data_IF_482144949594
#
_entry.id   IF_482144949594
#
_cell.length_a   1.000
_cell.length_b   1.000
_cell.length_c   1.000
_cell.angle_alpha   90.00
_cell.angle_beta   90.00
_cell.angle_gamma   90.00
#
_symmetry.space_group_name_H-M   'P 1'
#
loop_
_entity.id
_entity.type
_entity.pdbx_description
1 polymer ?
2 non-polymer ?
3 non-polymer ?
4 non-polymer ?
5 non-polymer ?
6 water ?
#
# COMPACT_ATOMS: atom_id res chain seq x y z
N UNK A 1 23.35 7.92 11.95
CA UNK A 1 24.20 6.79 12.43
C UNK A 1 25.03 6.23 11.29
N UNK A 2 26.27 5.85 11.59
CA UNK A 2 27.16 5.31 10.58
C UNK A 2 26.58 4.08 9.89
N UNK A 3 25.90 3.24 10.66
CA UNK A 3 25.30 2.03 10.11
C UNK A 3 23.86 1.86 10.61
N UNK A 4 23.03 1.25 9.77
CA UNK A 4 21.62 1.02 10.10
C UNK A 4 21.21 -0.41 9.83
N UNK A 5 20.27 -0.92 10.62
CA UNK A 5 19.80 -2.29 10.46
C UNK A 5 18.55 -2.32 9.58
N UNK A 6 18.75 -2.27 8.26
CA UNK A 6 17.64 -2.28 7.32
C UNK A 6 16.94 -3.63 7.28
N UNK A 7 17.69 -4.68 7.57
CA UNK A 7 17.16 -6.04 7.57
C UNK A 7 16.03 -6.23 8.59
N UNK A 8 16.28 -5.80 9.82
CA UNK A 8 15.28 -5.94 10.88
C UNK A 8 14.09 -5.03 10.61
N UNK A 9 14.34 -3.84 10.08
CA UNK A 9 13.25 -2.92 9.78
C UNK A 9 12.35 -3.54 8.72
N UNK A 10 12.95 -4.18 7.72
CA UNK A 10 12.17 -4.83 6.66
C UNK A 10 11.27 -5.90 7.26
N UNK A 11 11.83 -6.79 8.07
CA UNK A 11 11.06 -7.84 8.71
C UNK A 11 9.88 -7.26 9.47
N UNK A 12 10.15 -6.21 10.25
CA UNK A 12 9.09 -5.58 11.04
C UNK A 12 8.00 -4.97 10.16
N UNK A 13 8.39 -4.28 9.09
CA UNK A 13 7.43 -3.62 8.21
C UNK A 13 6.48 -4.61 7.54
N UNK A 14 6.94 -5.84 7.34
CA UNK A 14 6.10 -6.87 6.74
C UNK A 14 5.18 -7.46 7.80
N UNK A 15 5.72 -7.66 9.00
CA UNK A 15 4.96 -8.20 10.13
C UNK A 15 3.76 -7.33 10.48
N UNK A 16 3.89 -6.02 10.31
CA UNK A 16 2.81 -5.08 10.61
C UNK A 16 1.46 -5.52 10.05
N UNK A 17 1.45 -5.99 8.81
CA UNK A 17 0.20 -6.38 8.17
C UNK A 17 -0.63 -7.41 8.95
N UNK A 18 0.04 -8.22 9.76
CA UNK A 18 -0.64 -9.22 10.57
C UNK A 18 -1.64 -8.54 11.53
N UNK A 19 -1.34 -7.32 11.94
CA UNK A 19 -2.22 -6.61 12.86
C UNK A 19 -3.55 -6.19 12.26
N UNK A 20 -3.61 -6.13 10.93
CA UNK A 20 -4.83 -5.70 10.26
C UNK A 20 -5.60 -6.80 9.53
N UNK A 21 -5.14 -8.05 9.65
CA UNK A 21 -5.83 -9.15 8.98
C UNK A 21 -7.26 -9.25 9.49
N UNK A 22 -8.17 -9.50 8.55
CA UNK A 22 -9.59 -9.59 8.86
C UNK A 22 -10.12 -10.96 8.43
N UNK A 23 -11.15 -11.44 9.12
CA UNK A 23 -11.73 -12.72 8.74
C UNK A 23 -11.56 -13.85 9.73
N UNK A 24 -12.21 -15.00 9.46
CA UNK A 24 -12.15 -16.18 10.32
C UNK A 24 -10.74 -16.72 10.53
N UNK A 25 -9.88 -16.51 9.53
CA UNK A 25 -8.51 -17.00 9.61
C UNK A 25 -7.47 -15.92 9.94
N UNK A 26 -7.94 -14.79 10.46
CA UNK A 26 -7.06 -13.68 10.80
C UNK A 26 -5.96 -14.08 11.76
N UNK A 27 -6.28 -14.95 12.72
CA UNK A 27 -5.30 -15.37 13.71
C UNK A 27 -4.38 -16.51 13.30
N UNK A 28 -4.60 -17.09 12.13
CA UNK A 28 -3.78 -18.20 11.67
C UNK A 28 -2.40 -17.72 11.20
N UNK A 29 -1.36 -18.26 11.83
CA UNK A 29 0.01 -17.90 11.50
C UNK A 29 0.21 -16.39 11.67
N UNK A 30 -0.42 -15.83 12.69
CA UNK A 30 -0.33 -14.41 12.98
C UNK A 30 0.70 -14.24 14.11
N UNK A 31 1.64 -13.32 13.94
CA UNK A 31 2.67 -13.10 14.96
C UNK A 31 2.14 -12.45 16.23
N UNK A 32 1.00 -11.78 16.13
CA UNK A 32 0.42 -11.11 17.29
C UNK A 32 -0.60 -12.02 17.99
N UNK A 33 -0.31 -12.39 19.22
CA UNK A 33 -1.23 -13.25 19.96
C UNK A 33 -2.52 -12.53 20.35
N UNK A 34 -2.53 -11.21 20.20
CA UNK A 34 -3.73 -10.44 20.54
C UNK A 34 -4.72 -10.29 19.39
N UNK A 35 -4.43 -10.94 18.26
CA UNK A 35 -5.34 -10.88 17.11
C UNK A 35 -6.03 -12.23 16.92
N UNK A 36 -7.31 -12.19 16.58
CA UNK A 36 -8.07 -13.41 16.37
C UNK A 36 -9.11 -13.22 15.28
N UNK A 37 -10.01 -14.19 15.14
CA UNK A 37 -11.06 -14.12 14.12
C UNK A 37 -11.95 -12.90 14.31
N UNK A 38 -12.29 -12.23 13.22
CA UNK A 38 -13.16 -11.05 13.27
C UNK A 38 -14.02 -10.95 12.01
N UNK A 39 -15.11 -10.19 12.11
CA UNK A 39 -16.02 -9.96 10.99
C UNK A 39 -16.16 -11.20 10.11
N UNK A 40 -16.54 -12.30 10.74
CA UNK A 40 -16.69 -13.59 10.08
C UNK A 40 -17.92 -13.75 9.20
N UNK A 41 -18.79 -12.74 9.17
CA UNK A 41 -20.01 -12.81 8.37
C UNK A 41 -20.03 -11.83 7.21
N UNK A 42 -18.88 -11.23 6.90
CA UNK A 42 -18.80 -10.27 5.80
C UNK A 42 -19.36 -10.84 4.51
N UNK A 43 -20.21 -10.05 3.84
CA UNK A 43 -20.79 -10.49 2.58
C UNK A 43 -22.10 -11.25 2.72
N UNK A 44 -22.48 -11.58 3.95
CA UNK A 44 -23.72 -12.33 4.17
C UNK A 44 -24.95 -11.56 3.69
N UNK A 45 -24.85 -10.24 3.63
CA UNK A 45 -25.97 -9.42 3.19
C UNK A 45 -26.25 -9.53 1.70
N UNK A 46 -25.26 -9.99 0.92
CA UNK A 46 -25.44 -10.14 -0.52
C UNK A 46 -25.27 -11.59 -0.97
N UNK A 47 -25.14 -12.50 -0.01
CA UNK A 47 -24.98 -13.91 -0.34
C UNK A 47 -23.66 -14.30 -0.97
N UNK A 48 -22.59 -13.58 -0.63
CA UNK A 48 -21.27 -13.87 -1.15
C UNK A 48 -20.27 -13.86 -0.01
N UNK A 49 -19.39 -14.84 0.05
CA UNK A 49 -18.39 -14.87 1.12
C UNK A 49 -17.36 -13.77 0.82
N UNK A 50 -17.39 -12.70 1.61
CA UNK A 50 -16.46 -11.59 1.43
C UNK A 50 -15.53 -11.44 2.62
N UNK A 51 -15.30 -12.54 3.34
CA UNK A 51 -14.42 -12.50 4.50
C UNK A 51 -12.96 -12.50 4.04
N UNK A 52 -12.08 -12.02 4.90
CA UNK A 52 -10.66 -11.97 4.56
C UNK A 52 -10.22 -10.55 4.27
N UNK A 53 -9.06 -10.39 3.66
CA UNK A 53 -8.58 -9.05 3.36
C UNK A 53 -8.06 -8.38 4.61
N UNK A 54 -7.87 -7.07 4.54
CA UNK A 54 -7.33 -6.33 5.67
C UNK A 54 -8.12 -5.09 6.07
N UNK A 55 -8.09 -4.79 7.37
CA UNK A 55 -8.72 -3.58 7.88
C UNK A 55 -7.84 -2.50 7.27
N UNK A 56 -8.44 -1.37 6.88
CA UNK A 56 -7.69 -0.31 6.25
C UNK A 56 -6.60 0.41 7.05
N UNK A 57 -6.93 0.91 8.22
CA UNK A 57 -5.95 1.65 9.00
C UNK A 57 -6.07 1.33 10.49
N UNK A 58 -6.59 2.29 11.24
CA UNK A 58 -6.80 2.09 12.66
C UNK A 58 -8.24 1.66 12.87
N UNK A 59 -8.99 1.68 11.77
CA UNK A 59 -10.39 1.29 11.77
C UNK A 59 -10.52 -0.12 11.18
N UNK A 60 -11.76 -0.54 10.91
CA UNK A 60 -11.97 -1.89 10.42
C UNK A 60 -12.64 -2.04 9.06
N UNK A 61 -12.87 -0.93 8.38
CA UNK A 61 -13.50 -0.97 7.07
C UNK A 61 -12.49 -1.44 6.03
N UNK A 62 -12.96 -2.16 5.02
CA UNK A 62 -12.09 -2.63 3.94
C UNK A 62 -12.43 -1.75 2.73
N UNK A 63 -11.58 -0.75 2.49
CA UNK A 63 -11.74 0.20 1.39
C UNK A 63 -11.01 -0.31 0.15
N UNK A 64 -11.74 -0.48 -0.94
CA UNK A 64 -11.15 -1.00 -2.17
C UNK A 64 -9.92 -0.38 -2.81
N UNK A 65 -9.86 0.95 -2.88
CA UNK A 65 -8.70 1.56 -3.53
C UNK A 65 -7.40 1.36 -2.77
N UNK A 66 -7.35 1.74 -1.49
CA UNK A 66 -6.08 1.52 -0.76
C UNK A 66 -5.77 0.04 -0.58
N UNK A 67 -6.81 -0.81 -0.57
CA UNK A 67 -6.58 -2.24 -0.42
C UNK A 67 -5.83 -2.74 -1.66
N UNK A 68 -6.31 -2.34 -2.84
CA UNK A 68 -5.68 -2.76 -4.09
C UNK A 68 -4.31 -2.14 -4.29
N UNK A 69 -4.20 -0.84 -4.00
CA UNK A 69 -2.93 -0.13 -4.12
C UNK A 69 -1.87 -0.81 -3.26
N UNK A 70 -2.21 -1.07 -2.01
CA UNK A 70 -1.27 -1.70 -1.08
C UNK A 70 -0.80 -3.06 -1.58
N UNK A 71 -1.73 -3.88 -2.05
CA UNK A 71 -1.38 -5.20 -2.56
C UNK A 71 -0.48 -5.07 -3.79
N UNK A 72 -0.74 -4.08 -4.63
CA UNK A 72 0.06 -3.87 -5.82
C UNK A 72 1.47 -3.40 -5.51
N UNK A 73 1.61 -2.48 -4.56
CA UNK A 73 2.92 -1.95 -4.20
C UNK A 73 3.77 -3.01 -3.49
N UNK A 74 3.15 -3.82 -2.66
CA UNK A 74 3.88 -4.89 -1.98
C UNK A 74 4.35 -5.89 -3.02
N UNK A 75 3.48 -6.20 -3.98
CA UNK A 75 3.85 -7.14 -5.03
C UNK A 75 4.98 -6.60 -5.87
N UNK A 76 4.96 -5.29 -6.12
CA UNK A 76 6.00 -4.65 -6.92
C UNK A 76 7.34 -4.73 -6.19
N UNK A 77 7.30 -4.56 -4.88
CA UNK A 77 8.50 -4.61 -4.05
C UNK A 77 9.18 -5.96 -4.17
N UNK A 78 8.39 -7.03 -4.08
CA UNK A 78 8.91 -8.39 -4.17
C UNK A 78 9.45 -8.69 -5.57
N UNK A 79 8.73 -8.20 -6.58
CA UNK A 79 9.12 -8.41 -7.96
C UNK A 79 10.44 -7.74 -8.32
N UNK A 80 10.62 -6.50 -7.89
CA UNK A 80 11.83 -5.74 -8.19
C UNK A 80 13.03 -6.02 -7.29
N UNK A 81 12.78 -6.34 -6.03
CA UNK A 81 13.86 -6.58 -5.08
C UNK A 81 13.79 -7.94 -4.40
N UNK A 82 13.43 -8.97 -5.16
CA UNK A 82 13.30 -10.31 -4.62
C UNK A 82 14.51 -10.77 -3.81
N UNK A 83 15.71 -10.44 -4.28
CA UNK A 83 16.95 -10.85 -3.61
C UNK A 83 16.98 -10.36 -2.16
N UNK A 84 16.48 -9.15 -1.93
CA UNK A 84 16.47 -8.58 -0.59
C UNK A 84 15.62 -9.40 0.37
N UNK A 85 14.49 -9.92 -0.12
CA UNK A 85 13.61 -10.73 0.71
C UNK A 85 14.22 -12.11 0.95
N UNK A 86 14.78 -12.71 -0.10
CA UNK A 86 15.39 -14.04 0.04
C UNK A 86 16.55 -14.03 1.03
N UNK A 87 17.47 -13.08 0.84
CA UNK A 87 18.65 -12.96 1.68
C UNK A 87 18.35 -12.73 3.17
N UNK A 88 17.26 -12.01 3.45
CA UNK A 88 16.90 -11.73 4.84
C UNK A 88 15.89 -12.73 5.40
N UNK A 89 15.53 -13.73 4.61
CA UNK A 89 14.58 -14.73 5.06
C UNK A 89 13.16 -14.21 5.26
N UNK A 90 12.77 -13.22 4.46
CA UNK A 90 11.42 -12.65 4.58
C UNK A 90 10.49 -13.00 3.44
N UNK A 91 10.98 -13.73 2.44
CA UNK A 91 10.14 -14.08 1.30
C UNK A 91 8.89 -14.88 1.66
N UNK A 92 9.03 -15.88 2.51
CA UNK A 92 7.91 -16.71 2.91
C UNK A 92 6.78 -15.92 3.55
N UNK A 93 7.14 -15.08 4.52
CA UNK A 93 6.15 -14.26 5.21
C UNK A 93 5.52 -13.27 4.24
N UNK A 94 6.35 -12.66 3.40
CA UNK A 94 5.85 -11.70 2.42
C UNK A 94 4.79 -12.33 1.52
N UNK A 95 5.06 -13.55 1.05
CA UNK A 95 4.11 -14.25 0.18
C UNK A 95 2.81 -14.55 0.90
N UNK A 96 2.89 -14.82 2.20
CA UNK A 96 1.69 -15.07 2.97
C UNK A 96 0.83 -13.81 3.05
N UNK A 97 1.47 -12.65 3.25
CA UNK A 97 0.72 -11.40 3.35
C UNK A 97 0.04 -11.11 2.02
N UNK A 98 0.76 -11.36 0.93
CA UNK A 98 0.23 -11.13 -0.40
C UNK A 98 -0.93 -12.07 -0.74
N UNK A 99 -0.79 -13.34 -0.42
CA UNK A 99 -1.86 -14.28 -0.71
C UNK A 99 -3.11 -13.97 0.08
N UNK A 100 -2.94 -13.37 1.26
CA UNK A 100 -4.11 -13.02 2.07
C UNK A 100 -4.89 -11.94 1.32
N UNK A 101 -4.18 -11.08 0.59
CA UNK A 101 -4.83 -10.03 -0.20
C UNK A 101 -5.52 -10.67 -1.42
N UNK A 102 -4.77 -11.44 -2.19
CA UNK A 102 -5.33 -12.02 -3.41
C UNK A 102 -6.47 -12.99 -3.18
N UNK A 103 -6.44 -13.77 -2.09
CA UNK A 103 -7.54 -14.70 -1.83
C UNK A 103 -8.83 -13.90 -1.69
N UNK A 104 -8.71 -12.73 -1.07
CA UNK A 104 -9.86 -11.84 -0.86
C UNK A 104 -10.34 -11.26 -2.19
N UNK A 105 -9.42 -10.82 -3.03
CA UNK A 105 -9.81 -10.26 -4.32
C UNK A 105 -10.55 -11.29 -5.18
N UNK A 106 -10.08 -12.53 -5.16
CA UNK A 106 -10.70 -13.59 -5.94
C UNK A 106 -12.12 -13.88 -5.45
N UNK A 107 -12.29 -13.93 -4.13
CA UNK A 107 -13.62 -14.20 -3.56
C UNK A 107 -14.58 -13.05 -3.87
N UNK A 108 -14.05 -11.84 -3.99
CA UNK A 108 -14.85 -10.66 -4.27
C UNK A 108 -15.24 -10.53 -5.75
N UNK A 109 -14.80 -11.48 -6.57
CA UNK A 109 -15.08 -11.48 -8.01
C UNK A 109 -15.85 -12.77 -8.32
N UNK A 110 -17.13 -12.85 -7.92
CA UNK A 110 -18.01 -14.00 -8.12
C UNK A 110 -18.25 -14.43 -9.57
N UNK A 111 -18.29 -13.45 -10.48
CA UNK A 111 -18.47 -13.74 -11.90
C UNK A 111 -17.58 -12.79 -12.69
N UNK A 112 -17.51 -12.97 -14.00
CA UNK A 112 -16.63 -12.14 -14.83
C UNK A 112 -16.90 -10.64 -14.87
N UNK A 113 -18.11 -10.20 -14.54
CA UNK A 113 -18.41 -8.78 -14.59
C UNK A 113 -18.80 -8.12 -13.27
N UNK A 114 -18.44 -8.76 -12.15
CA UNK A 114 -18.78 -8.18 -10.85
C UNK A 114 -17.60 -8.18 -9.89
N UNK A 115 -17.46 -7.10 -9.14
CA UNK A 115 -16.38 -7.00 -8.17
C UNK A 115 -16.80 -6.14 -6.98
N UNK A 116 -16.91 -6.78 -5.81
CA UNK A 116 -17.28 -6.08 -4.58
C UNK A 116 -15.99 -5.45 -4.07
N UNK A 117 -16.05 -4.18 -3.68
CA UNK A 117 -14.82 -3.53 -3.22
C UNK A 117 -14.84 -2.75 -1.91
N UNK A 118 -15.96 -2.79 -1.19
CA UNK A 118 -15.98 -2.14 0.11
C UNK A 118 -16.92 -2.86 1.06
N UNK A 119 -16.36 -3.27 2.20
CA UNK A 119 -17.13 -3.95 3.23
C UNK A 119 -17.05 -3.06 4.45
N UNK A 120 -18.21 -2.63 4.94
CA UNK A 120 -18.26 -1.76 6.10
C UNK A 120 -18.63 -0.36 5.67
N UNK A 121 -19.11 0.45 6.61
CA UNK A 121 -19.51 1.82 6.33
C UNK A 121 -18.65 2.69 7.26
N UNK A 122 -17.81 3.53 6.67
CA UNK A 122 -16.90 4.37 7.41
C UNK A 122 -17.40 5.17 8.61
N UNK A 123 -18.50 5.89 8.43
CA UNK A 123 -19.03 6.72 9.52
C UNK A 123 -19.40 5.91 10.76
N UNK A 124 -20.15 4.83 10.56
CA UNK A 124 -20.57 3.97 11.66
C UNK A 124 -19.41 3.22 12.29
N UNK A 125 -18.52 2.70 11.45
CA UNK A 125 -17.38 1.94 11.96
C UNK A 125 -16.54 2.80 12.91
N UNK A 126 -16.40 4.08 12.59
CA UNK A 126 -15.59 4.97 13.40
C UNK A 126 -16.21 5.37 14.74
N UNK A 127 -17.48 5.08 14.94
CA UNK A 127 -18.13 5.40 16.22
C UNK A 127 -17.83 4.30 17.22
N UNK A 128 -17.24 3.21 16.73
CA UNK A 128 -16.90 2.06 17.57
C UNK A 128 -15.43 2.08 17.94
N UNK A 129 -15.13 1.77 19.20
CA UNK A 129 -13.75 1.70 19.64
C UNK A 129 -13.60 0.50 20.56
N UNK A 130 -12.96 -0.53 20.03
CA UNK A 130 -12.75 -1.78 20.76
C UNK A 130 -12.08 -2.75 19.81
N UNK A 131 -11.84 -3.97 20.27
CA UNK A 131 -11.19 -4.98 19.44
C UNK A 131 -12.08 -5.38 18.26
N UNK A 132 -11.46 -5.62 17.09
CA UNK A 132 -12.27 -6.03 15.93
C UNK A 132 -12.97 -7.35 16.18
N UNK A 133 -12.37 -8.20 17.03
CA UNK A 133 -12.96 -9.50 17.34
C UNK A 133 -14.28 -9.39 18.08
N UNK A 134 -14.51 -8.26 18.76
CA UNK A 134 -15.74 -8.07 19.52
C UNK A 134 -16.74 -7.13 18.86
N UNK A 135 -16.45 -6.70 17.63
CA UNK A 135 -17.34 -5.81 16.90
C UNK A 135 -18.35 -6.70 16.18
N UNK A 136 -19.53 -6.83 16.77
CA UNK A 136 -20.59 -7.66 16.21
C UNK A 136 -21.58 -6.85 15.38
N UNK A 137 -22.56 -7.56 14.82
CA UNK A 137 -23.56 -6.90 14.01
C UNK A 137 -23.36 -7.19 12.54
N UNK A 138 -23.96 -6.36 11.69
CA UNK A 138 -23.85 -6.54 10.26
C UNK A 138 -23.13 -5.41 9.53
N UNK A 139 -22.10 -5.78 8.78
CA UNK A 139 -21.38 -4.82 7.96
C UNK A 139 -21.95 -4.90 6.56
N UNK A 140 -22.24 -3.75 5.94
CA UNK A 140 -22.79 -3.78 4.59
C UNK A 140 -21.73 -3.92 3.50
N UNK A 141 -22.06 -4.66 2.46
CA UNK A 141 -21.16 -4.81 1.32
C UNK A 141 -21.64 -3.59 0.53
N UNK A 142 -21.15 -2.44 0.96
CA UNK A 142 -21.55 -1.14 0.43
C UNK A 142 -21.41 -0.84 -1.06
N UNK A 143 -20.26 -1.15 -1.65
CA UNK A 143 -20.04 -0.85 -3.06
C UNK A 143 -19.55 -2.04 -3.89
N UNK A 144 -19.93 -2.04 -5.15
CA UNK A 144 -19.51 -3.08 -6.07
C UNK A 144 -19.44 -2.47 -7.46
N UNK A 145 -18.55 -3.00 -8.29
CA UNK A 145 -18.40 -2.53 -9.65
C UNK A 145 -19.05 -3.56 -10.56
N UNK A 146 -19.74 -3.08 -11.59
CA UNK A 146 -20.38 -3.94 -12.58
C UNK A 146 -20.55 -3.12 -13.85
N UNK A 147 -21.14 -3.70 -14.91
CA UNK A 147 -21.32 -2.95 -16.15
C UNK A 147 -21.97 -1.56 -16.05
N UNK A 148 -22.72 -1.32 -14.99
CA UNK A 148 -23.37 -0.01 -14.83
C UNK A 148 -22.78 0.84 -13.72
N UNK A 149 -21.80 0.31 -13.02
CA UNK A 149 -21.15 1.03 -11.92
C UNK A 149 -19.63 0.97 -12.08
N UNK A 150 -19.03 2.06 -12.58
CA UNK A 150 -17.57 2.14 -12.79
C UNK A 150 -16.73 2.24 -11.52
N UNK A 151 -15.50 1.76 -11.64
CA UNK A 151 -14.52 1.80 -10.56
C UNK A 151 -13.19 1.44 -11.21
N UNK A 152 -12.91 2.12 -12.32
CA UNK A 152 -11.70 1.89 -13.09
C UNK A 152 -10.39 1.92 -12.31
N UNK A 153 -10.27 2.85 -11.37
CA UNK A 153 -9.05 2.93 -10.59
C UNK A 153 -8.90 1.76 -9.63
N UNK A 154 -9.98 1.42 -8.92
CA UNK A 154 -9.96 0.30 -7.99
C UNK A 154 -9.74 -1.01 -8.72
N UNK A 155 -10.48 -1.21 -9.82
CA UNK A 155 -10.36 -2.42 -10.61
C UNK A 155 -8.95 -2.60 -11.16
N UNK A 156 -8.34 -1.49 -11.58
CA UNK A 156 -7.00 -1.55 -12.15
C UNK A 156 -5.93 -1.85 -11.12
N UNK A 157 -6.03 -1.25 -9.93
CA UNK A 157 -5.03 -1.53 -8.92
C UNK A 157 -5.14 -2.99 -8.48
N UNK A 158 -6.37 -3.50 -8.41
CA UNK A 158 -6.60 -4.88 -8.01
C UNK A 158 -6.04 -5.79 -9.10
N UNK A 159 -6.26 -5.41 -10.35
CA UNK A 159 -5.76 -6.19 -11.49
C UNK A 159 -4.23 -6.26 -11.40
N UNK A 160 -3.59 -5.12 -11.15
CA UNK A 160 -2.13 -5.09 -11.08
C UNK A 160 -1.63 -5.97 -9.94
N UNK A 161 -2.32 -5.93 -8.80
CA UNK A 161 -1.92 -6.73 -7.66
C UNK A 161 -2.01 -8.22 -8.01
N UNK A 162 -3.04 -8.59 -8.77
CA UNK A 162 -3.25 -9.98 -9.16
C UNK A 162 -2.24 -10.43 -10.22
N UNK A 163 -1.89 -9.54 -11.13
CA UNK A 163 -0.91 -9.87 -12.17
C UNK A 163 0.46 -10.04 -11.51
N UNK A 164 0.76 -9.17 -10.55
CA UNK A 164 2.04 -9.26 -9.86
C UNK A 164 2.09 -10.57 -9.06
N UNK A 165 0.96 -11.01 -8.54
CA UNK A 165 0.94 -12.26 -7.80
C UNK A 165 1.24 -13.41 -8.77
N UNK A 166 0.69 -13.33 -9.98
CA UNK A 166 0.95 -14.36 -10.98
C UNK A 166 2.46 -14.42 -11.21
N UNK A 167 3.07 -13.24 -11.39
CA UNK A 167 4.51 -13.16 -11.64
C UNK A 167 5.34 -13.64 -10.45
N UNK A 168 4.90 -13.34 -9.24
CA UNK A 168 5.63 -13.73 -8.03
C UNK A 168 5.32 -15.12 -7.51
N UNK A 169 4.21 -15.72 -7.95
CA UNK A 169 3.80 -17.03 -7.44
C UNK A 169 3.79 -18.19 -8.43
N UNK A 170 4.01 -17.90 -9.71
CA UNK A 170 3.98 -18.94 -10.74
C UNK A 170 4.92 -20.11 -10.50
N UNK A 171 6.04 -19.87 -9.85
CA UNK A 171 7.02 -20.93 -9.56
C UNK A 171 6.66 -21.77 -8.33
N UNK A 172 5.68 -21.29 -7.56
CA UNK A 172 5.26 -21.98 -6.35
C UNK A 172 3.99 -22.79 -6.57
N UNK A 173 2.98 -22.15 -7.15
CA UNK A 173 1.70 -22.79 -7.45
C UNK A 173 1.23 -22.14 -8.74
N UNK A 174 1.55 -22.78 -9.86
CA UNK A 174 1.17 -22.25 -11.18
C UNK A 174 -0.33 -22.19 -11.41
N UNK A 175 -1.07 -23.11 -10.80
CA UNK A 175 -2.52 -23.12 -10.96
C UNK A 175 -3.13 -21.90 -10.29
N UNK A 176 -2.71 -21.63 -9.06
CA UNK A 176 -3.22 -20.47 -8.33
C UNK A 176 -2.79 -19.19 -9.05
N UNK A 177 -1.54 -19.17 -9.50
CA UNK A 177 -1.00 -18.01 -10.20
C UNK A 177 -1.83 -17.69 -11.44
N UNK A 178 -2.18 -18.71 -12.21
CA UNK A 178 -2.97 -18.52 -13.42
C UNK A 178 -4.38 -18.05 -13.08
N UNK A 179 -4.92 -18.51 -11.95
CA UNK A 179 -6.23 -18.08 -11.51
C UNK A 179 -6.17 -16.57 -11.27
N UNK A 180 -5.05 -16.12 -10.71
CA UNK A 180 -4.86 -14.68 -10.45
C UNK A 180 -4.78 -13.90 -11.75
N UNK A 181 -4.03 -14.40 -12.72
CA UNK A 181 -3.90 -13.72 -14.01
C UNK A 181 -5.23 -13.65 -14.75
N UNK A 182 -5.99 -14.74 -14.74
CA UNK A 182 -7.29 -14.73 -15.42
C UNK A 182 -8.20 -13.68 -14.79
N UNK A 183 -8.19 -13.59 -13.46
CA UNK A 183 -9.02 -12.60 -12.78
C UNK A 183 -8.52 -11.20 -13.12
N UNK A 184 -7.20 -11.05 -13.16
CA UNK A 184 -6.59 -9.75 -13.47
C UNK A 184 -7.03 -9.26 -14.85
N UNK A 185 -7.11 -10.18 -15.81
CA UNK A 185 -7.51 -9.81 -17.17
C UNK A 185 -8.95 -9.34 -17.18
N UNK A 186 -9.80 -10.01 -16.42
CA UNK A 186 -11.22 -9.66 -16.37
C UNK A 186 -11.48 -8.33 -15.67
N UNK A 187 -10.77 -8.07 -14.57
CA UNK A 187 -10.96 -6.82 -13.84
C UNK A 187 -10.50 -5.64 -14.68
N UNK A 188 -9.42 -5.84 -15.44
CA UNK A 188 -8.89 -4.80 -16.31
C UNK A 188 -9.92 -4.52 -17.39
N UNK A 189 -10.49 -5.58 -17.96
CA UNK A 189 -11.50 -5.45 -19.00
C UNK A 189 -12.68 -4.63 -18.48
N UNK A 190 -13.13 -4.93 -17.27
CA UNK A 190 -14.24 -4.19 -16.66
C UNK A 190 -13.87 -2.72 -16.53
N UNK A 191 -12.65 -2.48 -16.08
CA UNK A 191 -12.18 -1.11 -15.87
C UNK A 191 -12.13 -0.25 -17.12
N UNK A 192 -11.78 -0.83 -18.26
CA UNK A 192 -11.72 -0.02 -19.46
C UNK A 192 -13.05 0.02 -20.21
N UNK A 193 -13.92 -0.94 -19.92
CA UNK A 193 -15.23 -1.01 -20.56
C UNK A 193 -16.13 0.16 -20.14
N UNK A 194 -16.15 0.44 -18.83
CA UNK A 194 -16.94 1.54 -18.28
C UNK A 194 -15.97 2.35 -17.44
N UNK A 195 -15.60 3.53 -17.91
CA UNK A 195 -14.62 4.37 -17.24
C UNK A 195 -15.12 5.43 -16.27
N UNK A 196 -14.51 5.43 -15.08
CA UNK A 196 -14.84 6.37 -14.03
C UNK A 196 -14.22 5.90 -12.73
N UNK A 197 -14.03 6.80 -11.76
CA UNK A 197 -13.44 6.37 -10.50
C UNK A 197 -14.46 5.68 -9.60
N UNK A 198 -13.97 4.79 -8.73
CA UNK A 198 -14.84 4.07 -7.81
C UNK A 198 -15.22 4.93 -6.62
N UNK A 199 -16.06 4.38 -5.75
CA UNK A 199 -16.53 5.10 -4.57
C UNK A 199 -15.72 4.75 -3.32
N UNK A 200 -15.41 5.76 -2.52
CA UNK A 200 -14.66 5.55 -1.29
C UNK A 200 -15.21 6.45 -0.19
N UNK A 201 -16.47 6.84 -0.34
CA UNK A 201 -17.11 7.73 0.61
C UNK A 201 -16.26 9.00 0.71
N UNK A 202 -16.28 9.68 1.84
CA UNK A 202 -15.48 10.90 1.97
C UNK A 202 -14.07 10.58 2.47
N UNK A 203 -13.83 9.30 2.74
CA UNK A 203 -12.55 8.85 3.25
C UNK A 203 -11.48 8.69 2.17
N UNK A 204 -11.89 8.12 1.04
CA UNK A 204 -10.97 7.94 -0.07
C UNK A 204 -11.59 8.47 -1.34
N UNK A 205 -11.54 9.79 -1.49
CA UNK A 205 -12.09 10.45 -2.66
C UNK A 205 -11.07 10.45 -3.79
N UNK A 206 -11.31 9.60 -4.79
CA UNK A 206 -10.40 9.47 -5.92
C UNK A 206 -10.60 10.55 -6.98
N UNK A 207 -9.54 10.84 -7.72
CA UNK A 207 -9.59 11.89 -8.74
C UNK A 207 -9.12 11.46 -10.12
N UNK A 208 -8.51 10.29 -10.23
CA UNK A 208 -7.99 9.85 -11.52
C UNK A 208 -8.02 8.34 -11.71
N UNK A 209 -8.22 7.90 -12.95
CA UNK A 209 -8.23 6.47 -13.24
C UNK A 209 -7.34 6.12 -14.44
N UNK A 210 -7.00 7.11 -15.25
CA UNK A 210 -6.14 6.86 -16.40
C UNK A 210 -4.78 6.33 -15.98
N UNK A 211 -4.30 6.82 -14.85
CA UNK A 211 -3.02 6.40 -14.31
C UNK A 211 -3.08 4.92 -13.93
N UNK A 212 -4.16 4.52 -13.26
CA UNK A 212 -4.33 3.14 -12.84
C UNK A 212 -4.49 2.18 -14.02
N UNK A 213 -5.28 2.58 -15.01
CA UNK A 213 -5.47 1.73 -16.19
C UNK A 213 -4.13 1.49 -16.89
N UNK A 214 -3.35 2.55 -17.05
CA UNK A 214 -2.05 2.46 -17.72
C UNK A 214 -1.14 1.53 -16.93
N UNK A 215 -1.11 1.73 -15.62
CA UNK A 215 -0.30 0.93 -14.70
C UNK A 215 -0.67 -0.56 -14.81
N UNK A 216 -1.96 -0.87 -14.72
CA UNK A 216 -2.42 -2.25 -14.81
C UNK A 216 -2.07 -2.84 -16.17
N UNK A 217 -2.18 -2.03 -17.21
CA UNK A 217 -1.87 -2.47 -18.56
C UNK A 217 -0.40 -2.85 -18.73
N UNK A 218 0.51 -2.09 -18.12
CA UNK A 218 1.92 -2.42 -18.25
C UNK A 218 2.24 -3.78 -17.63
N UNK A 219 1.56 -4.12 -16.54
CA UNK A 219 1.80 -5.40 -15.90
C UNK A 219 1.24 -6.55 -16.73
N UNK A 220 0.07 -6.34 -17.33
CA UNK A 220 -0.50 -7.39 -18.15
C UNK A 220 0.41 -7.64 -19.36
N UNK A 221 1.11 -6.60 -19.80
CA UNK A 221 2.04 -6.77 -20.91
C UNK A 221 3.22 -7.63 -20.45
N UNK A 222 3.77 -7.29 -19.29
CA UNK A 222 4.91 -8.05 -18.76
C UNK A 222 4.57 -9.53 -18.59
N UNK A 223 3.33 -9.82 -18.21
CA UNK A 223 2.92 -11.20 -17.99
C UNK A 223 2.50 -11.95 -19.26
N UNK A 224 2.00 -11.24 -20.26
CA UNK A 224 1.52 -11.89 -21.48
C UNK A 224 2.29 -11.63 -22.76
N UNK A 225 3.14 -10.60 -22.77
CA UNK A 225 3.90 -10.23 -23.96
C UNK A 225 2.96 -9.82 -25.09
N UNK A 226 1.74 -9.43 -24.74
CA UNK A 226 0.75 -8.99 -25.71
C UNK A 226 0.81 -7.46 -25.83
N UNK A 227 1.37 -6.98 -26.95
CA UNK A 227 1.53 -5.55 -27.22
C UNK A 227 0.28 -4.68 -27.11
N UNK A 228 -0.89 -5.26 -27.34
CA UNK A 228 -2.13 -4.51 -27.28
C UNK A 228 -2.28 -3.78 -25.95
N UNK A 229 -1.76 -4.36 -24.88
CA UNK A 229 -1.86 -3.73 -23.57
C UNK A 229 -1.08 -2.43 -23.51
N UNK A 230 0.04 -2.37 -24.23
CA UNK A 230 0.85 -1.16 -24.23
C UNK A 230 0.16 -0.10 -25.09
N UNK A 231 -0.53 -0.54 -26.13
CA UNK A 231 -1.25 0.39 -26.98
C UNK A 231 -2.30 1.06 -26.10
N UNK A 232 -2.96 0.28 -25.24
CA UNK A 232 -3.98 0.81 -24.32
C UNK A 232 -3.32 1.77 -23.34
N UNK A 233 -2.23 1.32 -22.73
CA UNK A 233 -1.53 2.11 -21.73
C UNK A 233 -1.14 3.51 -22.19
N UNK A 234 -0.58 3.61 -23.40
CA UNK A 234 -0.16 4.91 -23.90
C UNK A 234 -1.34 5.86 -24.09
N UNK A 235 -2.51 5.29 -24.34
CA UNK A 235 -3.72 6.09 -24.54
C UNK A 235 -4.32 6.51 -23.19
N UNK A 236 -4.37 5.59 -22.24
CA UNK A 236 -4.95 5.89 -20.93
C UNK A 236 -4.16 6.87 -20.08
N UNK A 237 -2.83 6.80 -20.16
CA UNK A 237 -2.02 7.69 -19.34
C UNK A 237 -2.13 9.16 -19.76
N UNK A 238 -2.62 9.39 -20.98
CA UNK A 238 -2.78 10.75 -21.49
C UNK A 238 -4.20 11.28 -21.38
N UNK A 239 -5.09 10.53 -20.74
CA UNK A 239 -6.48 10.96 -20.59
C UNK A 239 -6.58 12.15 -19.63
N UNK A 246 -1.43 18.86 -16.52
CA UNK A 246 -0.59 17.88 -17.19
C UNK A 246 0.13 16.95 -16.20
N UNK A 247 -0.37 15.72 -16.13
CA UNK A 247 0.17 14.72 -15.22
C UNK A 247 1.53 14.18 -15.64
N UNK A 248 2.05 14.69 -16.76
CA UNK A 248 3.36 14.26 -17.23
C UNK A 248 4.40 15.12 -16.50
N UNK A 249 3.89 16.03 -15.69
CA UNK A 249 4.70 16.92 -14.88
C UNK A 249 4.08 16.84 -13.47
N UNK A 250 4.11 15.65 -12.91
CA UNK A 250 3.53 15.37 -11.60
C UNK A 250 4.37 15.94 -10.46
N UNK A 251 3.77 16.83 -9.68
CA UNK A 251 4.46 17.47 -8.55
C UNK A 251 4.13 16.75 -7.24
N UNK A 252 3.47 15.59 -7.35
CA UNK A 252 3.10 14.81 -6.19
C UNK A 252 4.02 13.59 -6.13
N UNK A 253 3.46 12.45 -5.78
CA UNK A 253 4.24 11.22 -5.71
C UNK A 253 3.30 10.03 -5.78
N UNK A 254 3.88 8.83 -5.72
CA UNK A 254 3.09 7.62 -5.76
C UNK A 254 2.26 7.47 -4.49
N UNK A 255 0.96 7.27 -4.67
CA UNK A 255 0.06 7.07 -3.54
C UNK A 255 -1.23 6.43 -4.07
N UNK A 256 -2.13 6.08 -3.16
CA UNK A 256 -3.35 5.40 -3.57
C UNK A 256 -4.16 6.09 -4.67
N UNK A 257 -4.09 7.42 -4.75
CA UNK A 257 -4.87 8.15 -5.75
C UNK A 257 -4.09 8.55 -7.00
N UNK A 258 -2.78 8.69 -6.86
CA UNK A 258 -1.94 9.11 -7.99
C UNK A 258 -0.86 8.10 -8.35
N UNK A 259 -1.05 7.41 -9.47
CA UNK A 259 -0.10 6.40 -9.92
C UNK A 259 0.55 6.81 -11.24
N UNK A 260 0.50 8.09 -11.57
CA UNK A 260 1.09 8.57 -12.82
C UNK A 260 2.60 8.39 -12.91
N UNK A 261 3.31 8.57 -11.81
CA UNK A 261 4.76 8.41 -11.84
C UNK A 261 5.15 6.94 -12.04
N UNK A 262 4.58 6.03 -11.25
CA UNK A 262 4.93 4.62 -11.44
C UNK A 262 4.58 4.15 -12.86
N UNK A 263 3.44 4.58 -13.37
CA UNK A 263 3.03 4.20 -14.71
C UNK A 263 4.01 4.73 -15.75
N UNK A 264 4.45 5.97 -15.58
CA UNK A 264 5.41 6.57 -16.51
C UNK A 264 6.74 5.83 -16.43
N UNK A 265 7.14 5.44 -15.23
CA UNK A 265 8.41 4.72 -15.07
C UNK A 265 8.39 3.42 -15.88
N UNK A 266 7.32 2.65 -15.77
CA UNK A 266 7.22 1.39 -16.49
C UNK A 266 7.12 1.60 -18.01
N UNK A 267 6.41 2.64 -18.44
CA UNK A 267 6.27 2.91 -19.86
C UNK A 267 7.60 3.36 -20.47
N UNK A 268 8.42 4.06 -19.68
CA UNK A 268 9.72 4.50 -20.18
C UNK A 268 10.57 3.26 -20.43
N UNK A 269 10.49 2.31 -19.50
CA UNK A 269 11.24 1.06 -19.58
C UNK A 269 10.79 0.19 -20.74
N UNK A 270 9.48 0.10 -20.92
CA UNK A 270 8.88 -0.72 -21.96
C UNK A 270 8.88 -0.13 -23.38
N UNK A 271 8.63 1.17 -23.50
CA UNK A 271 8.57 1.82 -24.81
C UNK A 271 9.82 2.61 -25.19
N UNK A 272 10.58 3.03 -24.18
CA UNK A 272 11.78 3.79 -24.44
C UNK A 272 11.51 5.21 -24.92
N UNK A 273 10.24 5.62 -24.93
CA UNK A 273 9.87 6.94 -25.40
C UNK A 273 10.31 8.09 -24.49
N UNK A 274 10.78 9.17 -25.11
CA UNK A 274 11.27 10.33 -24.38
C UNK A 274 10.24 11.00 -23.48
N UNK A 275 8.98 11.03 -23.92
CA UNK A 275 7.91 11.65 -23.15
C UNK A 275 7.82 11.09 -21.73
N UNK A 276 8.01 9.78 -21.59
CA UNK A 276 7.94 9.13 -20.28
C UNK A 276 9.22 9.38 -19.49
N UNK A 277 10.35 9.41 -20.18
CA UNK A 277 11.61 9.67 -19.51
C UNK A 277 11.60 11.09 -18.95
N UNK A 278 11.03 12.02 -19.70
CA UNK A 278 10.95 13.41 -19.24
C UNK A 278 10.02 13.55 -18.04
N UNK A 279 8.94 12.79 -18.03
CA UNK A 279 7.98 12.85 -16.92
C UNK A 279 8.67 12.43 -15.62
N UNK A 280 9.43 11.34 -15.67
CA UNK A 280 10.15 10.85 -14.51
C UNK A 280 11.21 11.85 -14.05
N UNK A 281 11.98 12.37 -15.01
CA UNK A 281 13.03 13.32 -14.69
C UNK A 281 12.45 14.56 -14.01
N UNK A 282 11.32 15.05 -14.50
CA UNK A 282 10.67 16.22 -13.93
C UNK A 282 10.33 15.97 -12.46
N UNK A 283 9.62 14.88 -12.21
CA UNK A 283 9.21 14.55 -10.86
C UNK A 283 10.40 14.40 -9.91
N UNK A 284 11.44 13.70 -10.36
CA UNK A 284 12.61 13.51 -9.52
C UNK A 284 13.31 14.84 -9.22
N UNK A 285 13.51 15.65 -10.26
CA UNK A 285 14.17 16.94 -10.06
C UNK A 285 13.33 17.88 -9.22
N UNK A 286 12.01 17.71 -9.29
CA UNK A 286 11.11 18.53 -8.50
C UNK A 286 11.29 18.19 -7.02
N UNK A 287 11.40 16.91 -6.72
CA UNK A 287 11.59 16.49 -5.33
C UNK A 287 12.96 16.86 -4.80
N UNK A 288 13.95 16.92 -5.67
CA UNK A 288 15.31 17.27 -5.25
C UNK A 288 15.44 18.69 -4.72
N UNK A 289 14.74 19.63 -5.34
CA UNK A 289 14.87 21.04 -4.95
C UNK A 289 13.61 21.84 -4.66
N UNK A 290 12.46 21.41 -5.16
CA UNK A 290 11.23 22.15 -4.97
C UNK A 290 10.43 21.74 -3.74
N UNK A 291 10.46 20.45 -3.42
CA UNK A 291 9.73 19.96 -2.26
C UNK A 291 10.39 20.44 -0.97
N UNK A 292 9.57 20.96 -0.07
CA UNK A 292 10.04 21.48 1.21
C UNK A 292 10.90 20.46 1.94
N UNK A 293 12.00 20.94 2.51
CA UNK A 293 12.90 20.09 3.28
C UNK A 293 12.95 20.65 4.70
N UNK A 294 12.69 19.80 5.69
CA UNK A 294 12.72 20.25 7.08
C UNK A 294 14.17 20.45 7.49
N UNK A 295 14.41 21.17 8.59
CA UNK A 295 15.79 21.39 9.04
C UNK A 295 16.48 20.04 9.24
N UNK A 296 15.69 19.05 9.64
CA UNK A 296 16.21 17.71 9.88
C UNK A 296 16.53 16.91 8.62
N UNK A 297 16.17 17.42 7.45
CA UNK A 297 16.46 16.72 6.21
C UNK A 297 15.33 15.92 5.58
N UNK A 298 14.15 15.96 6.19
CA UNK A 298 13.00 15.23 5.66
C UNK A 298 12.31 15.99 4.53
N UNK A 299 11.98 15.28 3.45
CA UNK A 299 11.25 15.90 2.34
C UNK A 299 9.80 15.89 2.82
N UNK A 300 9.24 17.08 2.96
CA UNK A 300 7.89 17.27 3.47
C UNK A 300 6.93 17.67 2.36
N UNK A 301 6.17 16.71 1.83
CA UNK A 301 5.24 17.00 0.73
C UNK A 301 3.95 17.65 1.21
N UNK A 302 3.36 17.10 2.26
CA UNK A 302 2.12 17.62 2.82
C UNK A 302 2.05 17.23 4.30
N UNK A 303 1.00 17.64 4.98
CA UNK A 303 0.88 17.38 6.42
C UNK A 303 0.36 16.03 6.87
N UNK A 304 -0.49 15.39 6.07
CA UNK A 304 -1.05 14.10 6.46
C UNK A 304 -0.29 12.92 5.86
N UNK A 305 0.17 12.03 6.73
CA UNK A 305 0.93 10.87 6.28
C UNK A 305 2.18 11.34 5.58
N UNK A 306 2.91 12.27 6.20
CA UNK A 306 4.11 12.82 5.59
C UNK A 306 5.21 11.79 5.31
N UNK A 307 5.43 10.86 6.25
CA UNK A 307 6.46 9.84 6.05
C UNK A 307 6.06 8.85 4.96
N UNK A 308 4.76 8.63 4.83
CA UNK A 308 4.23 7.74 3.80
C UNK A 308 4.66 8.27 2.43
N UNK A 309 4.58 9.58 2.23
CA UNK A 309 4.98 10.18 0.96
C UNK A 309 6.48 10.10 0.72
N UNK A 310 7.28 10.38 1.75
CA UNK A 310 8.73 10.34 1.60
C UNK A 310 9.22 8.93 1.25
N UNK A 311 8.63 7.93 1.89
CA UNK A 311 9.00 6.54 1.63
C UNK A 311 8.59 6.10 0.22
N UNK A 312 7.39 6.50 -0.19
CA UNK A 312 6.88 6.14 -1.52
C UNK A 312 7.74 6.72 -2.65
N UNK A 313 8.10 7.99 -2.55
CA UNK A 313 8.92 8.60 -3.59
C UNK A 313 10.30 7.93 -3.60
N UNK A 314 10.83 7.65 -2.42
CA UNK A 314 12.14 7.00 -2.32
C UNK A 314 12.12 5.62 -2.95
N UNK A 315 11.02 4.90 -2.79
CA UNK A 315 10.92 3.57 -3.39
C UNK A 315 10.98 3.65 -4.92
N UNK A 316 10.24 4.58 -5.49
CA UNK A 316 10.22 4.75 -6.94
C UNK A 316 11.64 5.09 -7.45
N UNK A 317 12.32 5.98 -6.75
CA UNK A 317 13.68 6.36 -7.14
C UNK A 317 14.62 5.16 -7.10
N UNK A 318 14.45 4.28 -6.11
CA UNK A 318 15.33 3.11 -6.02
C UNK A 318 15.05 2.08 -7.11
N UNK A 319 13.79 1.97 -7.53
CA UNK A 319 13.45 1.03 -8.60
C UNK A 319 14.11 1.57 -9.87
N UNK A 320 14.02 2.88 -10.06
CA UNK A 320 14.61 3.54 -11.21
C UNK A 320 16.12 3.32 -11.24
N UNK A 321 16.75 3.37 -10.06
CA UNK A 321 18.20 3.20 -9.96
C UNK A 321 18.73 1.83 -10.35
N UNK A 322 17.85 0.84 -10.46
CA UNK A 322 18.28 -0.50 -10.85
C UNK A 322 18.92 -0.44 -12.24
N UNK A 323 18.29 0.28 -13.15
CA UNK A 323 18.79 0.40 -14.51
C UNK A 323 19.56 1.69 -14.77
N UNK A 324 19.20 2.75 -14.06
CA UNK A 324 19.85 4.04 -14.23
C UNK A 324 20.37 4.55 -12.89
N UNK A 325 21.49 3.99 -12.41
CA UNK A 325 22.04 4.43 -11.14
C UNK A 325 22.38 5.92 -11.15
N UNK A 326 21.77 6.67 -10.24
CA UNK A 326 22.01 8.11 -10.13
C UNK A 326 22.33 8.30 -8.65
N UNK A 327 23.58 8.67 -8.38
CA UNK A 327 24.02 8.86 -6.99
C UNK A 327 23.22 9.91 -6.23
N UNK A 328 22.72 10.91 -6.93
CA UNK A 328 21.94 11.97 -6.28
C UNK A 328 20.62 11.39 -5.79
N UNK A 329 20.10 10.41 -6.52
CA UNK A 329 18.84 9.76 -6.13
C UNK A 329 19.07 8.80 -4.98
N UNK A 330 20.19 8.07 -5.02
CA UNK A 330 20.52 7.12 -3.97
C UNK A 330 20.75 7.86 -2.65
N UNK A 331 21.41 9.01 -2.72
CA UNK A 331 21.68 9.78 -1.51
C UNK A 331 20.39 10.34 -0.92
N UNK A 332 19.50 10.82 -1.79
CA UNK A 332 18.24 11.38 -1.32
C UNK A 332 17.41 10.28 -0.66
N UNK A 333 17.27 9.17 -1.37
CA UNK A 333 16.49 8.04 -0.86
C UNK A 333 17.04 7.53 0.47
N UNK A 334 18.35 7.42 0.57
CA UNK A 334 18.97 6.94 1.79
C UNK A 334 18.71 7.87 2.97
N UNK A 335 18.73 9.17 2.71
CA UNK A 335 18.49 10.13 3.79
C UNK A 335 17.06 10.03 4.33
N UNK A 336 16.10 9.80 3.44
CA UNK A 336 14.71 9.68 3.88
C UNK A 336 14.52 8.42 4.71
N UNK A 337 15.10 7.32 4.26
CA UNK A 337 14.99 6.07 4.99
C UNK A 337 15.65 6.18 6.36
N UNK A 338 16.88 6.70 6.39
CA UNK A 338 17.60 6.84 7.65
C UNK A 338 16.88 7.76 8.62
N UNK A 339 16.19 8.76 8.10
CA UNK A 339 15.43 9.68 8.93
C UNK A 339 14.32 8.91 9.64
N UNK A 340 13.62 8.07 8.87
CA UNK A 340 12.53 7.26 9.40
C UNK A 340 13.02 6.30 10.48
N UNK A 341 14.22 5.73 10.28
CA UNK A 341 14.79 4.78 11.22
C UNK A 341 15.34 5.39 12.51
N UNK A 342 15.49 6.71 12.56
CA UNK A 342 16.00 7.31 13.78
C UNK A 342 16.93 8.51 13.65
N UNK A 343 17.42 8.76 12.44
CA UNK A 343 18.32 9.89 12.20
C UNK A 343 17.53 11.17 12.04
N UNK A 344 16.96 11.66 13.13
CA UNK A 344 16.15 12.88 13.07
C UNK A 344 16.26 13.68 14.37
N UNK A 345 15.85 14.97 14.34
CA UNK A 345 15.91 15.83 15.52
C UNK A 345 15.10 15.34 16.72
N UNK A 346 14.12 14.47 16.48
CA UNK A 346 13.30 13.95 17.56
C UNK A 346 13.94 12.73 18.22
N UNK A 347 15.05 12.28 17.64
CA UNK A 347 15.78 11.11 18.15
C UNK A 347 14.85 9.93 18.41
N UNK A 348 13.96 9.65 17.45
CA UNK A 348 13.04 8.54 17.62
C UNK A 348 12.85 7.78 16.31
N UNK A 349 12.53 6.50 16.44
CA UNK A 349 12.27 5.68 15.27
C UNK A 349 10.81 5.90 14.95
N UNK A 350 10.49 6.11 13.67
CA UNK A 350 9.10 6.31 13.29
C UNK A 350 8.40 5.00 12.94
N UNK A 351 9.12 3.90 13.16
CA UNK A 351 8.57 2.57 12.94
C UNK A 351 8.38 2.00 14.35
N UNK A 352 7.13 1.76 14.72
CA UNK A 352 6.85 1.24 16.06
C UNK A 352 7.51 -0.12 16.29
N UNK A 353 8.10 -0.29 17.47
CA UNK A 353 8.74 -1.56 17.79
C UNK A 353 10.16 -1.72 17.26
N UNK A 354 10.65 -0.71 16.56
CA UNK A 354 12.00 -0.74 16.00
C UNK A 354 12.80 0.44 16.52
N UNK A 355 14.09 0.24 16.73
CA UNK A 355 14.94 1.33 17.20
C UNK A 355 14.63 1.83 18.59
N UNK A 356 14.62 3.15 18.77
CA UNK A 356 14.36 3.70 20.09
C UNK A 356 13.27 4.75 20.21
N UNK A 357 12.76 4.89 21.42
CA UNK A 357 11.73 5.85 21.77
C UNK A 357 10.61 5.99 20.74
N UNK A 358 10.03 4.87 20.34
CA UNK A 358 8.97 4.89 19.34
C UNK A 358 7.61 5.34 19.88
N UNK A 359 6.69 5.62 18.97
CA UNK A 359 5.35 6.09 19.31
C UNK A 359 4.61 5.11 20.21
N UNK A 360 4.00 5.60 21.29
CA UNK A 360 3.27 4.74 22.21
C UNK A 360 1.76 4.94 22.13
N UNK A 361 1.33 5.89 21.31
CA UNK A 361 -0.09 6.20 21.13
C UNK A 361 -0.57 6.02 19.68
N UNK A 362 -0.29 4.87 19.05
CA UNK A 362 -0.76 4.72 17.66
C UNK A 362 -2.29 4.75 17.58
N UNK A 363 -2.82 5.38 16.52
CA UNK A 363 -4.26 5.45 16.33
C UNK A 363 -4.67 4.12 15.70
N UNK A 364 -4.78 3.09 16.53
CA UNK A 364 -5.13 1.75 16.08
C UNK A 364 -5.96 1.07 17.16
N UNK A 365 -7.19 0.73 16.82
CA UNK A 365 -8.10 0.10 17.78
C UNK A 365 -7.61 -1.20 18.41
N UNK A 366 -7.20 -2.16 17.59
CA UNK A 366 -6.73 -3.44 18.11
C UNK A 366 -5.51 -3.28 19.01
N UNK A 367 -4.49 -2.56 18.55
CA UNK A 367 -3.28 -2.35 19.34
C UNK A 367 -3.56 -1.59 20.63
N UNK A 368 -4.43 -0.58 20.57
CA UNK A 368 -4.76 0.21 21.75
C UNK A 368 -5.23 -0.72 22.87
N UNK A 369 -6.14 -1.63 22.54
CA UNK A 369 -6.63 -2.60 23.49
C UNK A 369 -7.64 -2.16 24.54
N UNK A 370 -8.08 -0.90 24.49
CA UNK A 370 -9.05 -0.39 25.44
C UNK A 370 -10.35 -0.03 24.76
N UNK A 371 -11.37 0.29 25.56
CA UNK A 371 -12.67 0.68 25.02
C UNK A 371 -13.07 2.04 25.59
N UNK A 372 -14.36 2.29 25.71
CA UNK A 372 -14.85 3.56 26.25
C UNK A 372 -15.19 3.45 27.74
N UNK A 373 -14.28 2.85 28.50
CA UNK A 373 -14.49 2.69 29.94
C UNK A 373 -13.32 3.27 30.73
N UNK A 376 -11.03 4.51 28.17
CA UNK A 376 -9.59 4.36 28.38
C UNK A 376 -8.83 4.35 27.06
N UNK A 377 -9.50 4.77 25.99
CA UNK A 377 -8.86 4.80 24.67
C UNK A 377 -7.78 5.87 24.60
N UNK A 378 -7.64 6.65 25.68
CA UNK A 378 -6.65 7.71 25.74
C UNK A 378 -5.32 7.23 26.33
N UNK A 379 -5.32 6.06 26.95
CA UNK A 379 -4.11 5.51 27.54
C UNK A 379 -3.19 4.97 26.46
N UNK A 380 -1.91 4.74 26.80
CA UNK A 380 -0.94 4.22 25.83
C UNK A 380 -1.38 2.85 25.35
N UNK A 381 -1.11 2.55 24.08
CA UNK A 381 -1.48 1.26 23.51
C UNK A 381 -1.02 0.08 24.37
N UNK A 382 -1.96 -0.83 24.65
CA UNK A 382 -1.68 -2.00 25.47
C UNK A 382 -0.75 -2.99 24.74
N UNK A 383 -0.91 -3.08 23.43
CA UNK A 383 -0.11 -4.01 22.63
C UNK A 383 0.88 -3.30 21.71
N UNK A 384 2.01 -3.95 21.44
CA UNK A 384 3.04 -3.37 20.57
C UNK A 384 2.72 -3.63 19.10
N UNK A 385 2.49 -2.56 18.36
CA UNK A 385 2.15 -2.64 16.93
C UNK A 385 3.44 -2.64 16.10
N UNK A 386 4.18 -3.73 16.21
CA UNK A 386 5.46 -3.89 15.52
C UNK A 386 5.42 -3.61 14.01
N UNK A 387 6.34 -2.76 13.56
CA UNK A 387 6.45 -2.44 12.14
C UNK A 387 5.61 -1.32 11.55
N UNK A 388 4.71 -0.75 12.34
CA UNK A 388 3.86 0.32 11.82
C UNK A 388 4.58 1.64 11.61
N UNK A 389 4.40 2.22 10.43
CA UNK A 389 4.98 3.53 10.12
C UNK A 389 3.91 4.55 10.53
N UNK A 390 4.25 5.47 11.44
CA UNK A 390 3.27 6.46 11.87
C UNK A 390 3.23 7.65 10.92
N UNK A 391 2.21 8.50 11.09
CA UNK A 391 2.07 9.67 10.24
C UNK A 391 3.36 10.45 10.08
N UNK A 392 3.96 10.83 11.21
CA UNK A 392 5.22 11.57 11.15
C UNK A 392 5.16 12.93 11.84
N UNK A 393 6.26 13.69 11.79
CA UNK A 393 6.39 15.02 12.40
C UNK A 393 5.89 16.17 11.54
N UNK A 394 5.91 17.38 12.10
CA UNK A 394 5.50 18.55 11.35
C UNK A 394 6.72 19.04 10.59
N UNK A 395 6.59 20.15 9.86
CA UNK A 395 7.71 20.66 9.08
C UNK A 395 8.86 21.20 9.91
N UNK A 396 8.71 21.12 11.23
CA UNK A 396 9.75 21.58 12.16
C UNK A 396 10.40 20.37 12.82
N UNK A 397 10.10 19.18 12.29
CA UNK A 397 10.65 17.93 12.81
C UNK A 397 10.11 17.55 14.19
N UNK A 398 9.06 18.23 14.63
CA UNK A 398 8.49 17.95 15.94
C UNK A 398 7.43 16.84 15.85
N UNK A 399 7.39 16.01 16.89
CA UNK A 399 6.43 14.92 16.94
C UNK A 399 5.64 14.98 18.25
N UNK A 400 4.32 14.88 18.14
CA UNK A 400 3.45 14.92 19.31
C UNK A 400 2.87 13.52 19.53
N UNK A 401 3.47 12.79 20.48
CA UNK A 401 3.04 11.44 20.78
C UNK A 401 1.94 11.43 21.85
N UNK A 402 0.71 11.63 21.41
CA UNK A 402 -0.42 11.63 22.34
C UNK A 402 -1.72 11.16 21.69
N UNK A 403 -2.70 10.88 22.56
CA UNK A 403 -4.01 10.36 22.17
C UNK A 403 -4.77 10.92 20.97
N UNK A 404 -5.06 12.22 20.98
CA UNK A 404 -5.86 12.82 19.91
C UNK A 404 -5.18 13.36 18.65
N UNK A 405 -3.85 13.44 18.65
CA UNK A 405 -3.14 13.96 17.47
C UNK A 405 -2.99 12.91 16.38
N UNK A 406 -4.08 12.67 15.64
CA UNK A 406 -4.08 11.66 14.58
C UNK A 406 -3.12 11.93 13.43
N UNK A 407 -2.90 13.20 13.10
CA UNK A 407 -1.99 13.55 12.02
C UNK A 407 -0.62 12.91 12.26
N UNK A 408 -0.22 12.86 13.52
CA UNK A 408 1.07 12.30 13.90
C UNK A 408 1.06 10.79 14.12
N UNK A 409 0.01 10.29 14.75
CA UNK A 409 -0.06 8.88 15.11
C UNK A 409 -0.84 7.92 14.24
N UNK A 410 -1.36 8.37 13.11
CA UNK A 410 -2.11 7.47 12.25
C UNK A 410 -1.20 6.41 11.63
N UNK A 411 -1.76 5.23 11.38
CA UNK A 411 -1.04 4.12 10.75
C UNK A 411 -2.03 3.57 9.71
N UNK A 412 -1.51 2.97 8.64
CA UNK A 412 -2.41 2.46 7.60
C UNK A 412 -1.72 1.53 6.63
N UNK A 413 -2.52 0.72 5.92
CA UNK A 413 -1.98 -0.20 4.94
C UNK A 413 -1.13 0.51 3.90
N UNK A 414 -1.66 1.59 3.32
CA UNK A 414 -0.92 2.31 2.29
C UNK A 414 0.37 2.96 2.79
N UNK A 415 0.43 3.23 4.08
CA UNK A 415 1.64 3.82 4.66
C UNK A 415 2.76 2.79 4.60
N UNK A 416 2.49 1.60 5.12
CA UNK A 416 3.48 0.54 5.15
C UNK A 416 3.84 -0.08 3.81
N UNK A 417 2.91 -0.03 2.85
CA UNK A 417 3.20 -0.63 1.54
C UNK A 417 4.48 -0.05 0.94
N UNK A 418 4.56 1.27 0.91
CA UNK A 418 5.73 1.94 0.37
C UNK A 418 6.98 1.76 1.21
N UNK A 419 6.80 1.59 2.52
CA UNK A 419 7.92 1.40 3.43
C UNK A 419 8.61 0.07 3.13
N UNK A 420 7.81 -0.98 2.96
CA UNK A 420 8.38 -2.29 2.66
C UNK A 420 9.24 -2.19 1.40
N UNK A 421 8.71 -1.54 0.37
CA UNK A 421 9.44 -1.39 -0.87
C UNK A 421 10.77 -0.65 -0.75
N UNK A 422 10.76 0.51 -0.10
CA UNK A 422 11.99 1.28 0.03
C UNK A 422 13.03 0.54 0.88
N UNK A 423 12.57 -0.16 1.93
CA UNK A 423 13.51 -0.91 2.76
C UNK A 423 14.13 -2.05 1.96
N UNK A 424 13.33 -2.70 1.11
CA UNK A 424 13.85 -3.80 0.30
C UNK A 424 14.90 -3.22 -0.65
N UNK A 425 14.64 -2.03 -1.17
CA UNK A 425 15.58 -1.38 -2.07
C UNK A 425 16.84 -0.93 -1.33
N UNK A 426 16.67 -0.48 -0.09
CA UNK A 426 17.81 -0.02 0.71
C UNK A 426 18.79 -1.17 0.93
N UNK A 427 18.26 -2.36 1.20
CA UNK A 427 19.09 -3.52 1.43
C UNK A 427 19.93 -3.84 0.20
N UNK A 428 19.37 -3.63 -0.98
CA UNK A 428 20.07 -3.90 -2.22
C UNK A 428 21.20 -2.91 -2.51
N UNK A 429 20.92 -1.63 -2.33
CA UNK A 429 21.90 -0.58 -2.61
C UNK A 429 22.85 -0.19 -1.50
N UNK A 430 22.38 -0.24 -0.26
CA UNK A 430 23.21 0.17 0.87
C UNK A 430 23.51 -0.96 1.84
N UNK A 431 22.69 -2.01 1.80
CA UNK A 431 22.88 -3.15 2.70
C UNK A 431 24.23 -3.81 2.55
#
# INVERSE_FOLDING_TARGET
AGTHDYSTALKDSIIFFDANKCGPQAGENNVFDWRGACHTTDGSDVGVDLTGGYHDAGDHVKFGLPQGYSAAILGWSLYEFKESFDATGNTTKMLQQLKYFTDYFLKSHPNSTTFYYQVGEGNADHTYWGAPEEQTGQRPSLYKADPSSPASDILSETSAALTLMYLNYKNIDSAYATKCLNAAKELYAMGKANQGVGNGQSFYQATSFGDDLAWAATWLYTATNDSTYITDAEQFITLGNTMNENKMQDKWTMCWDDMYVPAALRLAQITGKQIYKDAIEFNFNYWKTQVTTTPGGLKWLSNWGVLRYAAAESMVMLVYCKQNPDQSLLDLAKKQVDYILGDNPANMSYIIGYGSNWCIHPHHRAANGYTYANGDNAKPAKHLLTGALVGGPDQNDKFLDDANQYQYTEVALDYNAGLVGVLAGAIKFFGGTIVNPPVKK
#
